data_IF_040749130411
#
_entry.id   IF_040749130411
#
_cell.length_a   1.000
_cell.length_b   1.000
_cell.length_c   1.000
_cell.angle_alpha   90.00
_cell.angle_beta   90.00
_cell.angle_gamma   90.00
#
_symmetry.space_group_name_H-M   'P 1'
#
loop_
_entity.id
_entity.type
_entity.pdbx_description
1 polymer ?
#
# COMPACT_ATOMS: atom_id res chain seq x y z
N UNK A 1 -5.85 -11.47 9.30
CA UNK A 1 -5.71 -10.55 8.22
C UNK A 1 -4.34 -9.78 8.73
N UNK A 2 -4.03 -8.98 7.77
CA UNK A 2 -2.47 -8.31 7.36
C UNK A 2 -2.71 -6.86 7.15
N UNK A 3 -2.21 -5.97 7.92
CA UNK A 3 -2.12 -4.61 7.63
C UNK A 3 -1.49 -4.59 7.19
N UNK A 4 -1.09 -3.68 5.79
CA UNK A 4 0.42 -3.76 4.89
C UNK A 4 0.45 -2.02 4.94
N UNK A 5 1.28 -1.03 5.87
CA UNK A 5 2.04 -0.18 5.72
C UNK A 5 2.96 0.48 4.42
N UNK A 6 2.44 0.84 3.81
CA UNK A 6 3.34 1.10 2.40
C UNK A 6 3.96 2.61 2.37
N UNK A 7 5.26 2.82 1.98
CA UNK A 7 5.45 4.20 2.20
C UNK A 7 6.05 4.18 0.49
N UNK A 8 5.46 5.26 -0.17
CA UNK A 8 5.99 5.70 -1.62
C UNK A 8 6.92 7.21 -1.37
N UNK A 9 8.07 6.91 -2.21
CA UNK A 9 8.54 8.10 -2.77
C UNK A 9 8.23 8.14 -4.08
N UNK A 10 7.79 9.25 -4.54
CA UNK A 10 7.67 9.70 -5.95
C UNK A 10 8.80 11.19 -6.40
N UNK A 11 10.05 10.64 -6.82
CA UNK A 11 10.76 11.70 -7.16
C UNK A 11 10.42 12.48 -7.98
N UNK A 12 10.08 11.70 -9.22
CA UNK A 12 9.55 13.11 -10.54
C UNK A 12 8.27 12.90 -10.38
N UNK A 13 7.85 13.32 -9.30
CA UNK A 13 6.43 14.26 -9.99
C UNK A 13 6.83 15.52 -9.47
N UNK A 14 6.52 16.49 -10.35
CA UNK A 14 6.89 17.58 -10.54
C UNK A 14 5.55 18.50 -9.79
N UNK A 15 4.34 18.07 -9.52
CA UNK A 15 3.18 18.61 -8.65
C UNK A 15 2.53 17.88 -8.21
N UNK A 16 1.85 18.38 -7.27
CA UNK A 16 0.86 17.20 -6.84
C UNK A 16 -0.40 16.26 -7.62
N UNK A 17 -0.58 17.14 -9.00
CA UNK A 17 -1.05 16.47 -9.82
C UNK A 17 -0.69 15.25 -10.03
N UNK A 18 0.47 15.09 -10.62
CA UNK A 18 1.09 13.72 -11.23
C UNK A 18 1.58 12.79 -9.90
N UNK A 19 1.35 13.04 -8.56
CA UNK A 19 1.57 12.05 -7.56
C UNK A 19 0.06 11.67 -6.95
N UNK A 20 -0.57 12.58 -7.51
CA UNK A 20 -1.98 12.05 -7.37
C UNK A 20 -2.55 10.75 -8.08
N UNK A 21 -2.21 10.87 -9.53
CA UNK A 21 -2.18 10.40 -10.61
C UNK A 21 -1.60 8.74 -10.20
N UNK A 22 -0.16 8.49 -9.74
CA UNK A 22 0.90 7.71 -9.22
C UNK A 22 -0.31 7.19 -8.66
N UNK A 23 -0.34 7.77 -7.30
CA UNK A 23 -0.96 7.56 -6.14
C UNK A 23 -2.23 6.45 -6.34
N UNK A 24 -3.04 7.03 -7.27
CA UNK A 24 -4.52 6.81 -7.48
C UNK A 24 -4.61 5.54 -8.25
N UNK A 25 -3.48 5.73 -9.50
CA UNK A 25 -3.58 4.43 -10.31
C UNK A 25 -2.90 3.06 -9.32
N UNK A 26 -2.28 3.21 -8.61
CA UNK A 26 -1.63 2.26 -7.73
C UNK A 26 -2.97 1.25 -6.91
N UNK A 27 -3.61 2.63 -6.31
CA UNK A 27 -4.47 2.30 -5.23
C UNK A 27 -5.16 1.36 -6.00
N UNK A 28 -5.74 1.54 -7.25
CA UNK A 28 -6.88 0.68 -7.93
C UNK A 28 -6.17 -0.15 -8.83
N UNK A 29 -5.17 -0.43 -8.85
CA UNK A 29 -4.35 -1.16 -9.06
C UNK A 29 -4.12 -2.90 -8.10
N UNK A 30 -3.99 -2.32 -7.08
CA UNK A 30 -3.54 -2.91 -5.70
C UNK A 30 -5.30 -3.70 -5.50
N UNK A 31 -6.03 -2.88 -5.54
CA UNK A 31 -7.18 -3.39 -5.04
C UNK A 31 -8.21 -4.17 -5.92
N UNK A 32 -7.60 -3.90 -7.16
CA UNK A 32 -8.19 -4.97 -8.02
C UNK A 32 -7.52 -6.67 -8.08
N UNK A 33 -5.97 -6.67 -8.34
CA UNK A 33 -5.05 -7.51 -8.13
C UNK A 33 -5.35 -8.68 -7.09
N UNK A 34 -5.20 -7.39 -6.00
CA UNK A 34 -5.24 -8.45 -4.38
C UNK A 34 -6.06 -8.12 -3.55
N UNK A 35 -7.41 -7.96 -3.96
CA UNK A 35 -8.56 -8.08 -3.09
C UNK A 35 -8.64 -7.15 -2.02
N UNK A 36 -7.33 -5.98 -1.73
CA UNK A 36 -7.43 -5.18 -0.58
C UNK A 36 -8.02 -4.18 -0.85
N UNK A 37 -8.55 -4.07 0.74
CA UNK A 37 -8.92 -2.54 0.98
C UNK A 37 -7.44 -1.63 1.31
N UNK A 38 -7.26 -0.29 0.41
CA UNK A 38 -6.58 0.79 0.76
C UNK A 38 -6.94 1.94 0.54
N UNK A 39 -6.24 2.68 1.47
CA UNK A 39 -6.31 4.11 2.09
C UNK A 39 -5.22 4.87 2.04
N UNK A 40 -5.13 5.99 1.63
CA UNK A 40 -4.02 6.95 1.96
C UNK A 40 -4.28 7.53 3.18
N UNK A 41 -3.35 7.32 3.97
CA UNK A 41 -3.76 7.70 5.40
C UNK A 41 -2.80 9.01 5.73
N UNK A 42 -1.92 8.97 5.02
CA UNK A 42 -0.79 10.51 4.83
C UNK A 42 0.07 11.06 3.65
N UNK A 43 0.84 11.99 3.98
CA UNK A 43 1.35 12.36 2.59
C UNK A 43 0.41 13.46 1.37
N UNK A 44 -0.63 13.75 2.38
CA UNK A 44 -1.56 14.26 0.99
C UNK A 44 -1.14 15.53 0.78
N UNK A 45 -0.56 16.47 1.91
CA UNK A 45 -0.08 17.83 1.17
C UNK A 45 1.61 17.61 0.59
N UNK A 46 2.23 16.35 0.67
CA UNK A 46 3.74 16.24 0.28
C UNK A 46 3.40 16.09 -0.93
N UNK A 47 4.05 16.21 -2.06
CA UNK A 47 4.51 15.73 -3.51
C UNK A 47 5.35 14.48 -3.74
N UNK A 48 6.47 14.49 -3.04
CA UNK A 48 7.47 13.26 -2.70
C UNK A 48 7.20 12.20 -2.16
N UNK A 49 6.12 12.27 -1.38
CA UNK A 49 6.14 10.98 -0.36
C UNK A 49 4.40 10.39 -0.32
N UNK A 50 4.13 9.24 0.03
CA UNK A 50 2.62 8.70 0.36
C UNK A 50 2.67 7.98 1.59
N UNK A 51 2.04 7.85 2.51
CA UNK A 51 1.77 6.81 2.40
C UNK A 51 0.26 5.69 2.46
N UNK A 52 0.15 4.73 2.15
CA UNK A 52 -0.63 3.80 1.95
C UNK A 52 -1.12 2.71 3.44
N UNK A 53 -2.20 2.48 3.65
CA UNK A 53 -2.45 1.44 4.52
C UNK A 53 -2.80 0.70 3.41
N UNK A 54 -2.97 -0.71 3.50
CA UNK A 54 -3.64 -2.04 2.69
C UNK A 54 -4.11 -2.87 3.68
N UNK A 55 -5.52 -3.45 3.46
CA UNK A 55 -6.12 -4.22 4.66
C UNK A 55 -6.25 -5.51 3.62
N UNK A 56 -5.04 -6.79 4.00
CA UNK A 56 -5.57 -8.03 3.43
C UNK A 56 -6.55 -9.25 4.66
N UNK A 57 -7.84 -9.77 4.16
CA UNK A 57 -8.19 -10.56 4.98
C UNK A 57 -8.17 -11.99 3.91
N UNK A 58 -8.32 -13.16 4.77
CA UNK A 58 -8.15 -14.09 4.52
C UNK A 58 -7.57 -15.12 5.35
N UNK A 59 -7.19 -16.14 5.00
CA UNK A 59 -6.63 -17.39 5.82
C UNK A 59 -5.22 -17.82 5.55
N UNK A 60 -4.68 -18.81 5.85
CA UNK A 60 -3.34 -19.03 5.74
C UNK A 60 -2.31 -18.34 4.53
N UNK A 61 -3.62 -18.34 3.22
CA UNK A 61 -2.67 -17.45 2.06
C UNK A 61 -1.86 -15.75 2.67
N UNK A 62 -2.84 -15.34 3.49
CA UNK A 62 -2.68 -13.86 3.58
C UNK A 62 -1.53 -13.32 3.65
N UNK A 63 -0.53 -13.84 4.07
CA UNK A 63 1.09 -14.28 3.60
C UNK A 63 1.27 -14.14 2.44
N UNK A 64 1.46 -14.45 1.95
CA UNK A 64 1.60 -15.31 0.32
C UNK A 64 1.10 -13.55 -0.40
N UNK A 65 -0.10 -13.43 -0.45
CA UNK A 65 -0.50 -12.39 -0.68
C UNK A 65 0.16 -10.80 -0.64
N UNK A 66 0.14 -11.16 0.51
CA UNK A 66 1.18 -9.77 1.26
C UNK A 66 2.58 -9.63 0.49
N UNK A 67 3.11 -10.68 0.42
CA UNK A 67 4.56 -10.77 -0.16
C UNK A 67 4.49 -10.11 -1.72
N UNK A 68 3.33 -11.07 -2.48
CA UNK A 68 3.58 -10.72 -3.72
C UNK A 68 3.21 -9.21 -3.45
N UNK A 69 2.00 -8.69 -3.16
CA UNK A 69 1.75 -7.10 -3.09
C UNK A 69 2.90 -6.04 -2.87
N UNK A 70 4.03 -6.61 -1.95
CA UNK A 70 4.95 -5.85 -2.05
C UNK A 70 6.00 -6.21 -3.27
N UNK A 71 6.06 -7.05 -3.64
CA UNK A 71 6.53 -6.85 -4.81
C UNK A 71 6.25 -6.49 -5.97
N UNK A 72 4.93 -6.41 -6.16
CA UNK A 72 4.00 -5.16 -6.79
C UNK A 72 4.14 -3.80 -7.03
N UNK A 73 4.29 -3.35 -6.10
CA UNK A 73 4.19 -2.24 -4.95
C UNK A 73 6.07 -2.15 -5.46
N UNK A 74 6.92 -2.88 -5.26
CA UNK A 74 8.19 -2.32 -5.69
C UNK A 74 8.45 -2.05 -7.35
N UNK A 75 7.96 -2.82 -7.73
CA UNK A 75 8.02 -2.91 -9.80
C UNK A 75 7.26 -1.77 -9.92
N UNK A 76 6.56 -1.20 -9.53
CA UNK A 76 5.78 0.74 -10.23
C UNK A 76 6.60 1.41 -9.48
N UNK A 77 7.31 1.33 -8.32
CA UNK A 77 8.02 2.48 -7.47
C UNK A 77 9.83 2.45 -7.35
N UNK A 78 10.24 2.73 -8.58
CA UNK A 78 11.69 2.35 -8.89
C UNK A 78 12.40 3.72 -8.15
N UNK A 79 11.61 4.60 -7.38
CA UNK A 79 12.01 5.78 -6.62
C UNK A 79 12.25 5.60 -4.82
N UNK A 80 11.60 4.17 -5.14
CA UNK A 80 11.81 3.29 -3.31
C UNK A 80 10.54 3.77 -2.76
N UNK A 81 10.52 2.44 -1.87
CA UNK A 81 9.08 2.09 -1.23
C UNK A 81 9.66 1.80 0.21
N UNK A 82 9.09 1.78 1.09
CA UNK A 82 9.18 1.04 2.31
C UNK A 82 8.11 -0.07 3.00
N UNK A 83 8.06 -1.18 3.16
CA UNK A 83 6.49 -1.36 4.43
C UNK A 83 6.71 -2.45 5.43
N UNK A 84 5.76 -1.83 6.19
CA UNK A 84 5.66 -2.07 7.51
C UNK A 84 4.05 -3.42 7.45
N UNK A 85 4.40 -4.30 8.63
CA UNK A 85 3.33 -5.47 7.73
C UNK A 85 3.05 -5.85 9.47
N UNK A 86 1.66 -5.86 9.73
CA UNK A 86 1.02 -6.22 10.80
C UNK A 86 0.03 -7.82 10.74
N UNK A 87 0.44 -8.50 11.73
CA UNK A 87 -0.69 -9.94 11.22
C UNK A 87 -1.59 -9.87 12.36
N UNK A 88 -3.13 -10.00 12.35
CA UNK A 88 -3.78 -9.50 13.18
C UNK A 88 -4.60 -10.86 13.34
N UNK A 89 -5.08 -11.21 14.38
CA UNK A 89 -6.38 -12.27 14.28
C UNK A 89 -7.24 -11.06 15.01
N UNK A 90 -8.86 -12.51 14.49
CA UNK A 90 -10.11 -11.86 15.36
C UNK A 90 -9.94 -11.32 16.67
N UNK A 91 -9.37 -12.28 17.40
CA UNK A 91 -9.09 -11.98 18.97
C UNK A 91 -8.12 -10.79 19.29
N UNK A 92 -7.40 -10.20 18.08
CA UNK A 92 -6.41 -8.91 18.12
C UNK A 92 -7.31 -7.58 18.21
N UNK A 93 -8.31 -7.57 17.29
CA UNK A 93 -9.01 -7.01 16.61
C UNK A 93 -10.24 -6.73 17.66
N UNK A 94 -10.36 -7.51 18.67
CA UNK A 94 -11.68 -7.37 19.14
C UNK A 94 -11.21 -6.50 20.91
N UNK A 95 -9.65 -6.76 20.69
CA UNK A 95 -9.21 -6.09 21.97
C UNK A 95 -9.46 -6.72 23.10
#
# INVERSE_FOLDING_TARGET
MCLLEVQLHVNDSGSLKSKRKVVSSLKTQVRQRFGASVAEIDGHDTWQRAILLCALVGGCDVESRADELERFVESRCPDGCRFERDLLSLADVRG
#
